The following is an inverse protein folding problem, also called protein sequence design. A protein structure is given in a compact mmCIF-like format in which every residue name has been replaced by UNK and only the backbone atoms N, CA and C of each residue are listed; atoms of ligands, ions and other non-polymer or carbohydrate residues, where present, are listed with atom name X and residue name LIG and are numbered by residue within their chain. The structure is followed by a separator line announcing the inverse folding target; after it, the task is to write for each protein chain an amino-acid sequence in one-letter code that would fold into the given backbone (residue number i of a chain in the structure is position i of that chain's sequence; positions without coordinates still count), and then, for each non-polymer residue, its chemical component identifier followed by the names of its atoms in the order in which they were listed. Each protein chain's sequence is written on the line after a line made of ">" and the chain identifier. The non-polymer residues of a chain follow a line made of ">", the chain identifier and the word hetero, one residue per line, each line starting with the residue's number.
data_IF_735863500917
#
_entry.id   IF_735863500917
#
_cell.length_a   1.000
_cell.length_b   1.000
_cell.length_c   1.000
_cell.angle_alpha   90.00
_cell.angle_beta   90.00
_cell.angle_gamma   90.00
#
_symmetry.space_group_name_H-M   'P 1'
#
loop_
_entity.id
_entity.type
_entity.pdbx_description
1 polymer ?
#
# COMPACT_ATOMS: atom_id res chain seq x y z
N UNK A 1 -15.72 -17.68 -6.38
CA UNK A 1 -15.55 -17.81 -5.05
C UNK A 1 -15.26 -16.70 -4.52
N UNK A 2 -15.47 -16.14 -3.54
CA UNK A 2 -14.98 -15.00 -3.39
C UNK A 2 -13.37 -15.23 -2.72
N UNK A 3 -12.15 -14.24 -2.97
CA UNK A 3 -11.07 -14.23 -2.53
C UNK A 3 -11.07 -14.92 -1.20
N UNK A 4 -11.10 -14.40 0.00
CA UNK A 4 -11.06 -14.72 1.48
C UNK A 4 -11.02 -16.51 1.15
N UNK A 5 -11.83 -16.81 0.36
CA UNK A 5 -11.68 -18.79 0.54
C UNK A 5 -11.32 -19.37 -0.40
N UNK A 6 -10.55 -18.52 -1.24
CA UNK A 6 -9.63 -19.75 -2.22
C UNK A 6 -7.64 -19.60 -1.04
N UNK A 7 -8.18 -21.04 -1.55
CA UNK A 7 -6.61 -22.03 -0.35
C UNK A 7 -5.57 -20.98 -0.27
N UNK A 8 -5.04 -20.72 -1.85
CA UNK A 8 -3.62 -20.00 -1.98
C UNK A 8 -3.76 -18.46 -1.60
N UNK A 9 -5.22 -17.68 -1.61
CA UNK A 9 -5.37 -16.64 -0.69
C UNK A 9 -4.64 -16.29 1.25
N UNK A 10 -5.58 -17.59 1.90
CA UNK A 10 -5.63 -18.19 3.04
C UNK A 10 -4.02 -18.70 3.32
N UNK A 11 -3.31 -19.41 2.13
CA UNK A 11 -1.73 -19.77 2.68
C UNK A 11 -1.12 -18.38 2.95
N UNK A 12 -1.34 -17.36 2.09
CA UNK A 12 -0.64 -16.39 1.88
C UNK A 12 -0.79 -15.55 3.61
N UNK A 13 -2.37 -15.13 3.76
CA UNK A 13 -2.70 -14.65 5.10
C UNK A 13 -2.03 -15.45 6.38
N UNK A 14 -1.97 -16.85 6.18
CA UNK A 14 -1.47 -17.33 7.32
C UNK A 14 0.08 -17.48 7.31
N UNK A 15 0.98 -16.99 6.36
CA UNK A 15 2.21 -16.85 6.33
C UNK A 15 2.42 -15.30 7.14
N UNK A 16 1.63 -14.32 6.56
CA UNK A 16 1.92 -13.22 7.31
C UNK A 16 1.65 -13.21 8.90
N UNK A 17 0.64 -13.82 9.65
CA UNK A 17 0.01 -14.07 10.23
C UNK A 17 1.23 -14.53 11.15
N UNK A 18 1.83 -15.62 10.72
CA UNK A 18 3.09 -16.75 11.59
C UNK A 18 3.84 -15.82 11.61
N UNK A 19 4.48 -15.06 10.41
CA UNK A 19 5.55 -14.34 10.54
C UNK A 19 5.53 -12.84 10.92
N UNK A 20 4.40 -12.95 11.74
CA UNK A 20 4.10 -11.69 13.25
C UNK A 20 3.95 -11.95 14.26
N UNK A 21 4.97 -12.38 14.99
CA UNK A 21 4.77 -13.12 15.97
C UNK A 21 3.77 -12.34 17.29
N UNK A 22 4.66 -10.96 17.28
CA UNK A 22 3.85 -9.93 18.21
C UNK A 22 2.07 -10.03 17.88
N UNK A 23 1.40 -10.27 17.02
CA UNK A 23 0.18 -10.23 16.52
C UNK A 23 -0.95 -10.70 17.64
N UNK A 24 -0.28 -11.51 18.43
CA UNK A 24 -1.27 -11.58 19.84
C UNK A 24 -1.10 -10.59 20.82
N UNK A 25 -0.53 -9.35 20.66
CA UNK A 25 -0.57 -7.96 21.74
C UNK A 25 -1.86 -7.27 20.94
N UNK A 26 -2.71 -7.91 19.67
CA UNK A 26 -3.76 -7.15 19.27
C UNK A 26 -4.98 -7.63 19.88
N UNK A 27 -4.67 -8.59 20.41
CA UNK A 27 -5.94 -9.34 21.45
C UNK A 27 -7.08 -8.28 22.08
N UNK A 28 -8.11 -8.71 21.64
CA UNK A 28 -9.18 -7.35 22.62
C UNK A 28 -8.77 -5.89 22.03
N UNK A 29 -8.06 -5.59 21.26
CA UNK A 29 -7.93 -3.95 20.66
C UNK A 29 -8.46 -3.91 19.70
N UNK A 30 -8.53 -1.97 19.26
CA UNK A 30 -9.17 -2.05 17.90
C UNK A 30 -8.61 -1.47 16.85
N UNK A 31 -8.64 -1.81 15.84
CA UNK A 31 -8.03 -1.10 14.46
C UNK A 31 -9.00 -0.18 13.50
N UNK A 32 -8.30 0.93 13.06
CA UNK A 32 -9.08 1.98 11.91
C UNK A 32 -8.07 1.71 11.19
N UNK A 33 -9.00 0.86 10.21
CA UNK A 33 -8.01 1.17 8.48
C UNK A 33 -8.63 2.11 7.58
N UNK A 34 -8.32 3.66 7.66
CA UNK A 34 -8.81 4.54 6.85
C UNK A 34 -8.35 4.15 5.36
N UNK A 35 -8.54 4.08 4.49
CA UNK A 35 -8.48 3.52 2.87
C UNK A 35 -8.82 1.99 3.11
N UNK A 36 -9.44 1.61 3.69
CA UNK A 36 -10.04 -0.08 3.56
C UNK A 36 -9.99 -0.90 2.04
N UNK A 37 -10.85 -0.13 1.36
CA UNK A 37 -11.23 -0.61 -0.10
C UNK A 37 -9.94 -0.74 -1.06
N UNK A 38 -8.78 0.07 -0.77
CA UNK A 38 -7.73 0.08 -1.17
C UNK A 38 -7.10 -1.59 -1.26
N UNK A 39 -5.51 -1.79 -1.91
CA UNK A 39 -4.78 -3.08 -2.16
C UNK A 39 -4.62 -3.36 -0.95
N UNK A 40 -3.78 -2.48 0.11
CA UNK A 40 -3.11 -2.72 1.08
C UNK A 40 -3.91 -3.02 2.50
N UNK A 41 -4.80 -1.82 2.09
CA UNK A 41 -5.92 -2.04 3.43
C UNK A 41 -7.04 -3.11 3.53
N UNK A 42 -7.08 -3.72 2.00
CA UNK A 42 -7.96 -5.15 1.64
C UNK A 42 -7.50 -6.19 2.22
N UNK A 43 -6.22 -6.20 2.12
CA UNK A 43 -5.49 -7.47 2.21
C UNK A 43 -4.90 -7.89 3.79
N UNK A 44 -4.35 -6.61 4.39
CA UNK A 44 -4.39 -5.63 5.63
C UNK A 44 -5.86 -6.09 7.00
N UNK A 45 -7.23 -5.88 6.35
CA UNK A 45 -8.07 -6.34 7.08
C UNK A 45 -8.61 -7.92 6.93
N UNK A 46 -8.22 -8.48 5.95
CA UNK A 46 -8.58 -9.79 5.52
C UNK A 46 -7.44 -10.30 6.64
N UNK A 47 -5.93 -10.13 6.46
CA UNK A 47 -4.69 -10.39 7.55
C UNK A 47 -5.69 -10.45 9.03
N UNK A 48 -5.79 -9.66 9.36
CA UNK A 48 -6.17 -9.06 10.96
C UNK A 48 -7.75 -10.17 11.24
N UNK A 49 -8.59 -10.42 10.09
CA UNK A 49 -9.93 -11.10 9.91
C UNK A 49 -9.72 -12.22 10.71
N UNK A 50 -8.50 -13.06 9.79
CA UNK A 50 -8.30 -14.37 9.56
C UNK A 50 -7.08 -14.40 10.97
N UNK A 51 -6.54 -13.76 11.05
CA UNK A 51 -5.80 -14.18 12.86
C UNK A 51 -6.79 -14.23 13.44
N UNK A 52 -8.01 -12.96 13.97
CA UNK A 52 -9.19 -13.39 14.97
C UNK A 52 -9.44 -15.22 14.96
N UNK A 53 -9.63 -15.69 13.29
CA UNK A 53 -10.52 -16.84 13.54
C UNK A 53 -9.36 -18.23 13.84
N UNK A 54 -7.98 -17.66 13.18
CA UNK A 54 -7.18 -18.69 13.67
C UNK A 54 -6.32 -18.51 15.24
N UNK A 55 -6.36 -17.61 16.12
CA UNK A 55 -5.80 -17.30 17.25
C UNK A 55 -6.56 -17.10 18.14
N UNK A 56 -8.20 -16.77 17.75
CA UNK A 56 -8.79 -16.26 18.93
C UNK A 56 -8.73 -14.97 19.47
N UNK A 57 -8.05 -14.00 18.84
CA UNK A 57 -7.48 -12.67 19.60
C UNK A 57 -8.42 -11.45 19.60
N UNK A 58 -9.41 -11.35 18.87
CA UNK A 58 -10.97 -10.52 18.61
C UNK A 58 -10.44 -9.17 18.65
N UNK A 59 -9.25 -8.89 17.36
CA UNK A 59 -9.48 -7.39 16.94
C UNK A 59 -10.69 -7.29 16.78
N UNK A 60 -11.02 -5.86 17.18
CA UNK A 60 -12.12 -5.23 16.61
C UNK A 60 -11.69 -4.36 15.19
N UNK A 61 -12.21 -4.36 13.91
CA UNK A 61 -11.57 -3.68 12.73
C UNK A 61 -12.52 -3.10 12.48
N UNK A 62 -12.12 -1.47 12.04
CA UNK A 62 -12.87 -0.14 11.50
C UNK A 62 -12.81 -0.40 9.93
N UNK A 63 -13.23 -0.50 8.92
CA UNK A 63 -13.02 -0.68 7.76
C UNK A 63 -13.50 1.11 7.17
N UNK A 64 -13.17 1.88 6.79
CA UNK A 64 -13.62 3.12 6.90
C UNK A 64 -12.69 3.47 5.21
N UNK A 65 -13.73 4.03 4.36
CA UNK A 65 -13.65 4.66 3.25
C UNK A 65 -14.86 5.31 2.50
N UNK A 66 -14.94 5.52 1.60
CA UNK A 66 -15.81 6.93 1.18
C UNK A 66 -17.26 6.70 0.19
N UNK A 67 -17.18 5.22 -0.03
CA UNK A 67 -18.41 4.42 -0.61
C UNK A 67 -18.68 3.12 0.30
N UNK A 68 -19.92 3.37 0.89
CA UNK A 68 -20.22 1.61 2.36
C UNK A 68 -20.85 0.64 1.06
N UNK A 69 -21.02 0.91 -0.21
CA UNK A 69 -21.58 -0.40 -1.23
C UNK A 69 -20.18 -1.13 -1.68
N UNK A 70 -19.23 -0.30 -1.99
CA UNK A 70 -17.79 -0.98 -2.19
C UNK A 70 -17.04 -1.76 -0.93
N UNK A 71 -17.25 -0.74 0.25
CA UNK A 71 -16.92 -1.81 1.34
C UNK A 71 -17.52 -2.64 1.82
N UNK A 72 -18.86 -2.51 1.44
CA UNK A 72 -20.06 -4.12 1.81
C UNK A 72 -20.02 -4.76 0.81
N UNK A 73 -19.59 -4.95 -0.37
CA UNK A 73 -19.25 -5.79 -1.62
C UNK A 73 -18.06 -6.90 -1.27
N UNK A 74 -16.71 -5.43 -0.83
CA UNK A 74 -15.60 -6.29 -0.36
C UNK A 74 -15.29 -6.99 0.68
N UNK A 75 -16.06 -6.57 1.70
CA UNK A 75 -15.64 -7.90 2.94
C UNK A 75 -17.07 -8.16 3.70
N UNK A 76 -18.16 -8.73 2.41
CA UNK A 76 -19.35 -9.21 2.85
C UNK A 76 -19.21 -10.37 3.27
N UNK A 77 -18.01 -10.88 3.95
CA UNK A 77 -18.05 -12.04 4.50
C UNK A 77 -17.61 -11.74 6.26
N UNK A 78 -17.41 -10.12 6.50
CA UNK A 78 -17.39 -10.14 7.93
C UNK A 78 -18.43 -9.10 8.14
N UNK A 79 -19.52 -8.84 7.82
CA UNK A 79 -20.49 -7.62 7.84
C UNK A 79 -21.31 -8.69 8.92
N UNK A 80 -21.01 -9.39 9.38
CA UNK A 80 -21.93 -10.20 10.44
C UNK A 80 -21.45 -10.29 11.88
N UNK A 81 -20.27 -10.26 11.68
CA UNK A 81 -19.06 -10.27 12.78
C UNK A 81 -18.87 -9.24 13.55
N UNK A 82 -19.16 -9.61 15.31
CA UNK A 82 -19.03 -8.31 15.84
C UNK A 82 -17.91 -7.68 15.80
N UNK A 83 -16.85 -8.64 15.46
CA UNK A 83 -15.22 -7.56 15.58
C UNK A 83 -15.12 -7.03 13.86
N UNK A 84 -16.00 -6.74 13.40
CA UNK A 84 -15.96 -5.97 12.23
C UNK A 84 -17.10 -4.94 11.86
N UNK A 85 -16.82 -3.88 11.32
CA UNK A 85 -17.45 -2.49 11.03
C UNK A 85 -17.20 -1.75 10.43
N UNK A 86 -17.79 -0.89 9.20
CA UNK A 86 -17.72 -0.59 8.08
C UNK A 86 -18.02 1.33 8.66
N UNK A 87 -16.88 2.38 8.41
CA UNK A 87 -16.95 3.49 8.62
C UNK A 87 -17.01 4.07 7.61
N UNK A 88 -18.39 4.90 6.76
CA UNK A 88 -18.31 5.64 5.91
C UNK A 88 -17.79 7.01 6.22
N UNK A 89 -16.97 7.73 5.48
CA UNK A 89 -16.53 9.02 5.42
C UNK A 89 -15.37 9.28 4.88
N UNK A 90 -15.61 10.46 3.98
CA UNK A 90 -14.17 10.78 3.00
C UNK A 90 -12.98 11.51 4.56
N UNK A 91 -11.82 10.94 4.13
CA UNK A 91 -10.83 11.41 5.17
C UNK A 91 -10.42 12.93 5.01
N UNK A 92 -10.45 14.05 4.48
CA UNK A 92 -11.01 15.46 4.24
C UNK A 92 -11.62 15.83 5.17
N UNK A 93 -13.08 15.19 5.85
CA UNK A 93 -13.66 15.60 6.47
C UNK A 93 -13.50 14.93 8.33
N UNK A 94 -14.31 15.83 8.84
CA UNK A 94 -13.80 15.31 10.47
C UNK A 94 -14.39 13.86 10.29
N UNK A 95 -12.92 12.66 11.04
CA UNK A 95 -13.55 11.30 11.25
C UNK A 95 -14.74 11.41 12.49
N UNK A 96 -15.11 10.56 12.41
CA UNK A 96 -16.29 10.20 13.60
C UNK A 96 -15.96 10.36 14.31
N UNK A 97 -16.73 10.76 16.05
CA UNK A 97 -15.68 10.89 17.31
C UNK A 97 -15.94 9.85 18.07
N UNK A 98 -17.03 9.26 17.58
CA UNK A 98 -17.90 7.73 18.18
C UNK A 98 -16.74 5.97 18.31
N UNK A 99 -15.76 6.74 17.19
CA UNK A 99 -15.02 5.70 16.97
C UNK A 99 -13.60 5.74 17.26
N UNK A 100 -13.11 5.02 18.74
CA UNK A 100 -11.92 4.99 19.41
C UNK A 100 -11.62 3.84 19.40
N UNK A 101 -10.47 4.29 18.31
CA UNK A 101 -9.64 2.76 17.90
C UNK A 101 -8.48 3.16 18.60
N UNK A 102 -7.98 1.61 19.20
CA UNK A 102 -6.52 2.14 19.78
C UNK A 102 -5.34 1.82 18.93
N UNK A 103 -5.41 1.40 17.40
CA UNK A 103 -4.68 1.68 16.84
C UNK A 103 -4.96 2.60 15.23
N UNK A 104 -4.59 3.39 14.86
CA UNK A 104 -5.08 4.20 13.33
C UNK A 104 -3.97 3.80 12.15
N UNK A 105 -4.33 3.44 11.31
CA UNK A 105 -3.77 3.11 10.06
C UNK A 105 -4.05 3.93 8.65
N UNK A 106 -3.12 5.16 8.21
CA UNK A 106 -3.95 6.09 7.10
C UNK A 106 -3.32 5.40 5.90
N UNK A 107 -3.82 5.09 5.18
CA UNK A 107 -3.65 4.89 4.08
C UNK A 107 -4.75 5.29 2.75
N UNK A 108 -5.22 6.26 3.40
CA UNK A 108 -6.09 6.27 2.14
C UNK A 108 -5.46 7.83 1.17
N UNK A 109 -5.37 7.29 0.26
CA UNK A 109 -4.71 8.68 -0.76
C UNK A 109 -5.21 7.91 -2.12
N UNK A 110 -5.62 9.02 -3.52
CA UNK A 110 -5.26 9.07 -4.44
C UNK A 110 -3.37 8.36 -5.41
N UNK A 111 -3.72 7.05 -5.74
CA UNK A 111 -2.07 6.63 -5.93
C UNK A 111 -2.07 6.09 -6.90
N UNK A 112 -2.68 6.52 -8.29
CA UNK A 112 -2.03 6.02 -9.57
C UNK A 112 -2.40 7.08 -10.46
N UNK A 113 -1.46 7.03 -11.82
CA UNK A 113 -1.25 8.09 -12.70
C UNK A 113 -2.53 9.16 -13.35
N UNK A 114 -3.66 7.80 -13.61
CA UNK A 114 -4.73 8.77 -14.55
C UNK A 114 -5.67 9.79 -12.97
N UNK A 115 -5.52 9.31 -11.53
CA UNK A 115 -6.00 10.03 -10.69
C UNK A 115 -5.31 11.67 -10.71
N UNK A 116 -4.00 11.46 -10.68
CA UNK A 116 -2.86 12.73 -10.40
C UNK A 116 -3.33 13.55 -11.89
N UNK A 117 -3.79 12.98 -12.91
CA UNK A 117 -3.95 13.65 -14.16
C UNK A 117 -5.29 14.21 -14.32
N UNK A 118 -6.17 13.97 -13.56
CA UNK A 118 -7.88 14.18 -13.83
C UNK A 118 -8.46 14.48 -12.41
N UNK A 119 -7.63 15.17 -11.19
CA UNK A 119 -8.06 15.30 -9.83
C UNK A 119 -6.84 15.44 -9.27
N UNK A 120 -5.85 16.31 -9.88
CA UNK A 120 -4.56 17.08 -9.64
C UNK A 120 -4.77 17.41 -7.94
N UNK A 121 -6.00 18.45 -7.65
CA UNK A 121 -5.97 18.85 -6.55
C UNK A 121 -6.49 18.27 -5.39
N UNK A 122 -7.53 17.71 -5.58
CA UNK A 122 -8.08 16.34 -4.91
C UNK A 122 -7.15 15.48 -4.14
N UNK A 123 -5.86 14.89 -4.95
CA UNK A 123 -4.97 14.46 -4.84
C UNK A 123 -4.06 15.06 -3.65
N UNK A 124 -3.89 16.36 -3.96
CA UNK A 124 -2.75 16.80 -2.71
C UNK A 124 -3.65 17.05 -1.29
N UNK A 125 -5.13 17.75 -1.45
CA UNK A 125 -6.21 17.55 -0.52
C UNK A 125 -6.08 16.49 0.16
N UNK A 126 -6.68 15.11 -0.35
CA UNK A 126 -6.68 13.69 0.38
C UNK A 126 -5.44 13.85 1.32
N UNK A 127 -3.92 13.97 0.37
CA UNK A 127 -2.84 13.74 1.52
C UNK A 127 -2.71 14.60 2.73
N UNK A 128 -2.76 16.08 2.41
CA UNK A 128 -2.59 16.96 3.41
C UNK A 128 -4.06 17.20 4.53
N UNK A 129 -4.74 17.76 3.76
CA UNK A 129 -5.94 17.40 4.61
C UNK A 129 -6.87 16.67 5.39
N UNK A 130 -6.49 15.22 4.27
CA UNK A 130 -6.84 13.99 5.34
C UNK A 130 -5.84 13.38 6.40
N UNK A 131 -4.72 13.61 6.15
CA UNK A 131 -3.34 13.56 7.10
C UNK A 131 -4.06 14.32 8.47
N UNK A 132 -3.97 15.73 8.13
CA UNK A 132 -4.35 16.66 9.08
C UNK A 132 -6.06 16.05 9.99
N UNK A 133 -6.94 15.66 9.19
CA UNK A 133 -8.26 15.38 10.00
C UNK A 133 -7.86 13.79 10.62
N UNK A 134 -6.89 13.17 10.35
CA UNK A 134 -6.67 11.82 10.99
C UNK A 134 -6.16 12.09 12.22
N UNK A 135 -5.12 12.98 12.07
CA UNK A 135 -4.06 13.47 13.01
C UNK A 135 -4.98 14.40 14.16
N UNK A 136 -5.64 14.99 13.92
CA UNK A 136 -6.85 15.79 14.76
C UNK A 136 -7.63 14.63 15.55
N UNK A 137 -8.29 13.71 14.44
CA UNK A 137 -8.55 12.33 15.22
C UNK A 137 -8.08 12.03 16.55
N UNK A 138 -6.64 11.38 16.06
CA UNK A 138 -5.89 11.20 16.59
C UNK A 138 -5.25 11.69 18.41
N UNK A 139 -5.51 13.17 18.03
CA UNK A 139 -5.34 14.36 19.48
C UNK A 139 -6.53 13.91 20.29
N UNK A 140 -7.52 13.70 19.76
CA UNK A 140 -9.35 13.79 20.71
C UNK A 140 -9.30 12.56 20.99
N UNK A 141 -9.23 11.42 20.68
CA UNK A 141 -8.96 9.90 20.72
C UNK A 141 -7.64 9.17 21.83
N UNK A 142 -6.55 9.42 21.55
CA UNK A 142 -5.32 9.28 22.09
C UNK A 142 -5.27 8.14 21.73
N UNK A 143 -5.28 7.23 20.59
CA UNK A 143 -4.67 6.08 20.04
C UNK A 143 -3.16 5.26 20.66
N UNK A 144 -3.37 3.96 20.62
CA UNK A 144 -1.45 3.87 21.00
C UNK A 144 -0.62 4.29 19.85
N UNK A 145 -0.80 4.01 18.85
CA UNK A 145 -0.30 4.15 17.68
C UNK A 145 -0.87 4.86 16.44
N UNK A 146 -0.50 5.72 15.75
CA UNK A 146 -0.89 5.82 14.14
C UNK A 146 0.26 5.12 13.28
N UNK A 147 0.01 4.62 12.27
CA UNK A 147 0.85 4.63 11.55
C UNK A 147 0.54 5.19 9.87
N UNK A 148 1.23 5.96 9.68
CA UNK A 148 0.99 6.63 8.20
C UNK A 148 1.46 6.36 6.99
N UNK A 149 1.04 5.63 6.22
CA UNK A 149 1.48 4.94 5.20
C UNK A 149 1.72 6.45 4.00
N UNK A 150 3.48 6.39 3.87
CA UNK A 150 3.92 6.94 2.92
C UNK A 150 4.29 6.07 1.70
N UNK A 151 5.49 7.11 0.80
CA UNK A 151 5.73 5.75 -0.42
C UNK A 151 7.05 6.30 -1.15
N UNK A 152 7.83 5.24 -1.47
CA UNK A 152 9.41 5.68 -2.14
C UNK A 152 8.95 7.34 -3.15
N UNK A 153 7.93 7.56 -3.38
CA UNK A 153 7.97 8.94 -4.46
C UNK A 153 8.73 9.96 -3.65
N UNK A 154 8.39 9.99 -1.85
CA UNK A 154 8.92 11.18 -1.48
C UNK A 154 10.09 11.43 -1.16
N UNK A 155 10.78 10.46 -2.18
CA UNK A 155 12.55 10.91 -2.31
C UNK A 155 12.60 11.55 -3.54
N UNK A 156 12.06 11.83 -4.16
CA UNK A 156 11.91 12.41 -5.89
C UNK A 156 12.83 11.68 -6.77
N UNK A 157 13.44 12.44 -7.69
CA UNK A 157 14.48 11.66 -8.90
C UNK A 157 15.71 11.26 -8.03
N UNK A 158 15.96 10.32 -8.57
CA UNK A 158 17.85 9.72 -8.19
C UNK A 158 18.31 10.54 -9.60
N UNK A 159 19.40 10.79 -9.15
CA UNK A 159 20.16 12.01 -10.02
C UNK A 159 21.40 11.44 -10.03
N UNK A 160 21.70 10.04 -9.80
CA UNK A 160 22.88 9.28 -9.63
C UNK A 160 23.79 9.57 -8.82
N UNK A 161 23.47 10.36 -7.67
CA UNK A 161 24.04 11.09 -6.22
C UNK A 161 23.88 9.46 -5.81
N UNK A 162 23.25 8.55 -5.38
CA UNK A 162 23.56 7.91 -4.52
C UNK A 162 22.63 6.13 -5.30
N UNK A 163 22.86 5.32 -5.09
CA UNK A 163 23.36 3.74 -5.66
C UNK A 163 21.14 3.49 -4.85
N UNK A 164 21.01 3.68 -3.63
CA UNK A 164 19.32 3.16 -2.90
C UNK A 164 19.44 4.35 -2.08
N UNK A 165 18.06 4.36 -2.38
CA UNK A 165 17.24 5.50 -1.37
C UNK A 165 17.30 5.19 0.26
N UNK A 166 18.45 5.55 0.77
CA UNK A 166 17.99 5.98 2.62
C UNK A 166 17.17 6.41 3.16
N UNK A 167 16.34 6.65 4.34
CA UNK A 167 15.81 7.28 4.97
C UNK A 167 15.58 8.90 5.15
N UNK A 168 16.86 8.85 5.17
CA UNK A 168 17.66 10.34 5.30
C UNK A 168 17.50 10.94 4.05
N UNK A 169 17.82 10.08 3.20
CA UNK A 169 17.65 11.27 1.63
C UNK A 169 16.75 12.02 1.52
N UNK A 170 17.25 12.95 0.60
CA UNK A 170 16.37 14.39 0.11
C UNK A 170 16.61 14.48 -1.49
N UNK A 171 16.25 13.95 -1.86
CA UNK A 171 15.73 14.06 -3.74
C UNK A 171 14.96 15.49 -4.27
N UNK A 172 15.72 15.54 -5.79
CA UNK A 172 14.57 16.48 -6.10
C UNK A 172 13.20 16.37 -6.21
N UNK A 173 12.02 17.45 -6.55
CA UNK A 173 11.11 17.22 -6.87
C UNK A 173 10.80 18.44 -7.89
N UNK A 174 10.49 18.21 -9.17
CA UNK A 174 10.13 19.36 -9.64
C UNK A 174 8.85 19.82 -9.63
N UNK A 175 8.37 20.69 -8.28
CA UNK A 175 7.35 20.88 -7.64
C UNK A 175 6.12 22.10 -8.64
N UNK A 176 6.93 22.67 -10.25
CA UNK A 176 6.08 23.26 -10.97
C UNK A 176 5.15 22.18 -11.70
N UNK A 177 5.22 21.04 -12.05
CA UNK A 177 4.45 19.86 -12.58
C UNK A 177 2.83 19.17 -11.62
N UNK A 178 2.12 19.28 -12.67
CA UNK A 178 1.29 18.60 -12.00
C UNK A 178 1.28 16.34 -11.23
N UNK A 179 2.84 16.24 -11.70
CA UNK A 179 3.09 15.13 -11.58
C UNK A 179 3.71 15.28 -9.47
N UNK A 180 4.10 16.08 -9.22
CA UNK A 180 4.60 16.40 -7.95
C UNK A 180 3.21 16.70 -6.82
N UNK A 181 2.32 16.91 -7.21
CA UNK A 181 1.26 16.75 -6.28
C UNK A 181 1.00 15.51 -5.48
N UNK A 182 1.27 14.24 -6.32
CA UNK A 182 1.01 13.90 -4.82
C UNK A 182 2.47 13.42 -4.17
N UNK A 183 3.80 13.39 -4.99
CA UNK A 183 4.96 12.94 -3.76
C UNK A 183 4.83 14.38 -2.74
N UNK A 184 4.88 15.73 -2.96
CA UNK A 184 4.69 16.68 -2.29
C UNK A 184 3.62 16.53 -1.56
N UNK A 185 2.65 16.37 -1.76
CA UNK A 185 1.57 15.79 -0.66
C UNK A 185 1.90 14.49 0.18
N UNK A 186 2.50 13.64 -0.26
CA UNK A 186 3.33 12.71 1.25
C UNK A 186 4.48 13.78 1.80
N UNK A 187 5.19 14.29 1.18
CA UNK A 187 6.36 14.91 2.15
C UNK A 187 5.93 16.19 2.76
N UNK A 188 4.62 16.96 2.55
CA UNK A 188 4.60 17.41 3.51
C UNK A 188 3.27 17.26 4.84
N UNK A 189 2.52 16.04 4.68
CA UNK A 189 2.22 15.14 5.70
C UNK A 189 3.34 14.41 6.06
N UNK A 190 4.28 14.00 5.84
CA UNK A 190 5.23 13.04 6.68
C UNK A 190 5.60 14.67 7.61
N UNK A 191 6.39 15.43 7.45
CA UNK A 191 6.53 17.21 8.02
C UNK A 191 5.67 17.35 9.22
N UNK A 192 3.71 17.50 8.34
CA UNK A 192 3.06 17.15 9.65
C UNK A 192 2.48 16.51 10.77
N UNK A 193 3.15 14.69 10.15
CA UNK A 193 3.08 13.95 11.07
C UNK A 193 4.25 14.29 12.67
N UNK A 194 5.42 14.84 12.08
CA UNK A 194 6.45 15.09 13.20
C UNK A 194 5.94 16.82 13.98
N UNK A 195 5.45 17.69 13.62
CA UNK A 195 4.56 18.86 14.27
C UNK A 195 3.97 18.06 14.97
N UNK A 196 3.13 16.97 15.13
CA UNK A 196 1.93 16.57 15.70
C UNK A 196 2.62 15.20 16.98
N UNK A 197 3.77 14.89 16.64
CA UNK A 197 4.69 14.23 17.27
C UNK A 197 5.10 15.04 18.66
N UNK A 198 6.00 16.36 18.09
CA UNK A 198 6.40 17.46 18.40
C UNK A 198 5.28 18.23 19.85
N UNK A 199 4.16 18.14 19.15
CA UNK A 199 3.15 19.28 19.88
C UNK A 199 1.89 18.39 20.72
N UNK A 200 1.52 17.12 20.44
CA UNK A 200 0.88 16.42 21.17
C UNK A 200 1.08 14.90 21.40
N UNK A 201 2.60 14.66 21.57
CA UNK A 201 3.20 13.40 22.13
C UNK A 201 2.48 12.22 21.69
N UNK A 202 2.01 12.46 20.29
CA UNK A 202 1.17 11.57 19.43
C UNK A 202 2.55 10.20 19.13
N UNK A 203 2.31 8.98 19.65
CA UNK A 203 3.03 7.74 18.56
C UNK A 203 2.73 7.64 17.59
N UNK A 204 3.97 8.31 15.97
CA UNK A 204 3.22 8.17 14.86
C UNK A 204 4.71 7.47 14.29
N UNK A 205 4.46 6.11 13.48
CA UNK A 205 5.61 5.72 12.96
C UNK A 205 5.18 5.73 11.29
N UNK A 206 6.03 5.73 10.12
CA UNK A 206 6.34 6.38 8.88
C UNK A 206 6.65 4.94 7.80
N UNK A 207 5.88 3.99 7.65
CA UNK A 207 6.03 3.05 6.44
C UNK A 207 6.48 3.98 5.24
N UNK A 208 7.41 3.67 4.84
CA UNK A 208 7.59 4.19 3.04
C UNK A 208 7.52 2.92 2.43
N UNK A 209 6.45 2.58 1.93
CA UNK A 209 6.39 1.84 0.54
C UNK A 209 7.19 1.81 -0.71
N UNK A 210 7.52 0.73 -1.56
CA UNK A 210 7.79 1.37 -2.60
C UNK A 210 6.57 0.30 -3.18
N UNK A 211 7.41 0.20 -4.55
CA UNK A 211 5.84 -0.41 -5.80
C UNK A 211 5.71 -1.82 -5.39
N UNK A 212 4.26 -1.52 -4.66
CA UNK A 212 3.44 -2.72 -3.86
C UNK A 212 2.25 -3.71 -5.41
N UNK A 213 2.27 -4.84 -5.18
CA UNK A 213 1.62 -5.46 -6.10
C UNK A 213 0.80 -6.55 -5.17
N UNK A 214 -0.05 -7.28 -6.04
CA UNK A 214 -0.86 -8.33 -5.19
C UNK A 214 -2.19 -8.68 -5.71
N UNK A 215 -2.85 -10.02 -5.13
CA UNK A 215 -4.12 -10.03 -5.65
C UNK A 215 -5.59 -9.37 -5.07
N UNK A 216 -4.84 -8.24 -3.94
CA UNK A 216 -6.34 -7.45 -3.92
C UNK A 216 -6.22 -5.92 -4.65
N UNK A 217 -5.46 -5.90 -5.65
CA UNK A 217 -5.36 -4.64 -6.30
C UNK A 217 -6.85 -4.64 -6.90
N UNK A 218 -6.91 -2.94 -7.11
CA UNK A 218 -7.94 -2.52 -7.96
C UNK A 218 -7.66 -3.12 -9.53
N UNK A 219 -9.03 -3.52 -10.07
CA UNK A 219 -8.80 -4.11 -11.69
C UNK A 219 -9.04 -2.30 -12.52
N UNK A 220 -9.11 -0.88 -11.76
CA UNK A 220 -9.02 -0.14 -12.72
C UNK A 220 -7.46 0.97 -12.34
N UNK A 221 -6.67 0.46 -12.00
CA UNK A 221 -5.03 0.71 -11.27
C UNK A 221 -5.18 0.48 -13.03
N UNK A 222 -4.08 1.88 -12.74
CA UNK A 222 -3.41 2.38 -14.30
C UNK A 222 -1.84 2.42 -14.32
N UNK A 223 -0.95 2.15 -13.35
CA UNK A 223 0.46 1.63 -13.18
C UNK A 223 0.36 0.42 -14.07
N UNK A 224 1.88 0.50 -14.65
CA UNK A 224 2.76 -0.29 -15.13
C UNK A 224 2.16 -1.77 -14.82
N UNK A 225 2.82 -1.68 -13.60
CA UNK A 225 2.76 -3.33 -13.36
C UNK A 225 1.24 -3.64 -12.83
N UNK A 226 0.72 -2.66 -12.79
CA UNK A 226 -1.36 -3.15 -12.73
C UNK A 226 -1.61 -3.99 -13.65
N UNK A 227 -1.06 -2.74 -14.98
CA UNK A 227 -1.60 -2.87 -16.27
C UNK A 227 -0.79 -4.33 -16.93
N UNK A 228 0.39 -4.86 -16.96
CA UNK A 228 1.45 -5.99 -17.09
C UNK A 228 0.37 -7.68 -16.22
N UNK A 229 0.05 -7.65 -15.07
CA UNK A 229 -0.92 -8.07 -14.40
C UNK A 229 -2.18 -8.47 -15.00
N UNK A 230 -2.85 -7.51 -15.37
CA UNK A 230 -3.93 -7.96 -15.73
C UNK A 230 -4.07 -8.29 -17.50
N UNK A 231 -2.97 -7.82 -18.10
CA UNK A 231 -2.81 -8.53 -19.45
C UNK A 231 -2.43 -9.71 -19.23
N UNK A 232 -1.40 -10.54 -17.85
CA UNK A 232 -1.44 -11.96 -17.99
C UNK A 232 -2.78 -12.85 -17.52
N UNK A 233 -3.57 -12.11 -16.89
CA UNK A 233 -4.60 -12.51 -16.33
C UNK A 233 -5.21 -12.50 -17.65
N UNK A 234 -5.84 -11.99 -18.58
CA UNK A 234 -6.29 -11.74 -19.49
C UNK A 234 -6.06 -12.91 -20.85
N UNK A 235 -4.93 -13.04 -20.69
CA UNK A 235 -3.97 -14.07 -21.34
C UNK A 235 -3.85 -13.28 -22.83
N UNK A 236 -3.31 -12.29 -22.73
CA UNK A 236 -2.44 -11.00 -23.86
C UNK A 236 -1.05 -10.51 -23.54
N UNK A 237 -0.68 -10.18 -24.75
CA UNK A 237 0.86 -9.73 -24.83
C UNK A 237 0.85 -8.75 -23.52
N UNK A 238 2.33 -8.60 -23.21
CA UNK A 238 2.53 -7.73 -21.73
C UNK A 238 2.94 -6.39 -22.55
N UNK A 239 2.27 -5.33 -22.66
CA UNK A 239 2.71 -4.35 -23.45
C UNK A 239 3.27 -3.46 -22.89
N UNK A 240 4.37 -2.80 -23.54
CA UNK A 240 5.46 -2.30 -22.48
C UNK A 240 5.54 -1.03 -23.55
N UNK A 241 5.20 0.17 -22.83
CA UNK A 241 5.04 1.48 -23.49
C UNK A 241 6.32 2.31 -23.57
N UNK A 242 7.71 1.76 -23.40
CA UNK A 242 8.86 2.37 -23.07
C UNK A 242 10.03 1.33 -23.48
N UNK A 243 11.49 1.95 -22.87
CA UNK A 243 12.34 0.60 -23.43
C UNK A 243 12.13 -0.66 -22.24
N UNK A 244 11.84 0.19 -21.05
CA UNK A 244 11.32 -1.10 -19.88
C UNK A 244 12.99 -0.45 -18.88
N UNK A 245 13.47 -0.33 -19.08
CA UNK A 245 14.86 0.12 -18.26
C UNK A 245 15.14 0.89 -17.03
N UNK A 246 13.64 1.14 -16.30
CA UNK A 246 13.53 1.82 -15.42
C UNK A 246 14.03 0.88 -14.09
N UNK A 247 14.36 1.20 -13.22
CA UNK A 247 14.96 0.20 -12.53
C UNK A 247 14.33 0.90 -10.59
N UNK A 248 13.72 -0.37 -10.41
CA UNK A 248 12.00 -0.25 -9.46
C UNK A 248 12.09 -1.02 -8.00
N UNK A 249 12.31 -0.94 -6.94
CA UNK A 249 12.03 -1.82 -5.78
C UNK A 249 10.77 -2.11 -5.81
N UNK A 250 10.25 -3.05 -6.09
CA UNK A 250 8.94 -4.30 -5.22
C UNK A 250 9.09 -4.74 -3.94
N UNK A 251 7.52 -4.82 -4.10
CA UNK A 251 7.08 -5.89 -2.69
C UNK A 251 5.73 -6.23 -2.89
N UNK A 252 5.59 -7.57 -2.83
CA UNK A 252 4.47 -8.47 -2.65
C UNK A 252 3.74 -7.80 -1.62
N UNK A 253 2.38 -7.27 -1.55
CA UNK A 253 1.23 -6.83 -0.19
C UNK A 253 1.25 -7.77 0.93
N UNK A 254 1.87 -9.01 0.68
CA UNK A 254 1.87 -9.79 1.80
C UNK A 254 3.11 -9.36 2.98
N UNK A 255 3.92 -9.18 2.25
CA UNK A 255 5.21 -8.57 3.03
C UNK A 255 4.83 -7.41 3.07
N UNK A 256 4.20 -6.52 1.94
CA UNK A 256 4.00 -5.05 2.82
C UNK A 256 2.93 -4.99 3.83
N UNK A 257 2.10 -5.59 4.05
CA UNK A 257 1.32 -6.04 5.17
C UNK A 257 1.88 -6.23 6.56
N UNK A 258 2.78 -7.10 6.25
CA UNK A 258 3.47 -8.02 7.37
C UNK A 258 4.50 -6.67 8.00
N UNK A 259 5.44 -5.96 7.40
CA UNK A 259 6.30 -4.54 7.53
C UNK A 259 4.99 -4.08 8.45
N UNK A 260 4.28 -3.75 8.06
CA UNK A 260 3.27 -2.48 7.88
C UNK A 260 2.62 -2.87 9.72
N UNK A 261 2.13 -4.35 9.73
CA UNK A 261 1.62 -4.87 11.48
C UNK A 261 2.97 -5.05 12.19
N UNK A 262 4.17 -5.54 11.69
CA UNK A 262 5.41 -5.29 12.33
C UNK A 262 5.61 -3.79 13.29
N UNK A 263 5.72 -2.79 12.12
CA UNK A 263 6.29 -1.39 12.36
C UNK A 263 4.79 -1.08 13.39
N UNK A 264 3.37 -1.68 13.30
CA UNK A 264 2.51 -1.13 14.00
C UNK A 264 2.97 -1.89 15.50
N UNK A 265 3.41 -3.18 16.09
CA UNK A 265 3.71 -2.82 17.15
C UNK A 265 5.53 -2.96 17.95
N UNK A 266 6.44 -2.56 16.96
CA UNK A 266 7.53 -2.55 17.22
C UNK A 266 8.48 -1.31 16.24
N UNK A 267 7.64 -0.54 15.75
CA UNK A 267 8.45 0.89 14.86
C UNK A 267 8.71 1.86 16.28
N UNK A 268 10.16 2.25 16.02
CA UNK A 268 10.31 3.33 16.79
C UNK A 268 9.53 4.87 16.69
N UNK A 269 8.64 5.46 17.81
CA UNK A 269 8.05 6.41 17.60
C UNK A 269 9.29 7.56 16.73
N UNK A 270 8.26 8.16 15.90
CA UNK A 270 8.37 9.23 15.11
C UNK A 270 9.69 9.06 13.66
N UNK A 271 9.69 7.39 13.65
CA UNK A 271 10.50 6.82 12.92
C UNK A 271 10.06 6.68 11.37
N UNK A 272 10.80 7.03 10.26
CA UNK A 272 10.31 6.59 9.24
C UNK A 272 11.36 5.47 8.31
N UNK A 273 10.45 4.26 7.62
CA UNK A 273 11.17 3.02 7.80
C UNK A 273 10.95 2.18 5.70
N UNK A 274 11.87 2.24 4.94
CA UNK A 274 11.64 1.68 3.73
C UNK A 274 11.17 -0.04 4.01
N UNK A 275 9.95 0.12 3.23
CA UNK A 275 9.66 -0.88 3.24
C UNK A 275 9.59 -1.43 1.59
N UNK A 276 10.68 -3.03 1.67
CA UNK A 276 10.65 -3.15 0.04
C UNK A 276 11.68 -4.61 0.21
N UNK A 277 11.02 -5.64 -0.79
CA UNK A 277 11.97 -6.78 -0.81
C UNK A 277 13.07 -6.54 -1.61
N UNK A 278 14.38 -6.43 -1.45
CA UNK A 278 15.71 -6.46 -1.89
C UNK A 278 15.82 -7.72 -3.59
N UNK A 279 15.21 -8.82 -3.07
CA UNK A 279 15.52 -10.03 -4.53
C UNK A 279 13.93 -9.55 -5.40
N UNK A 280 13.20 -8.34 -5.03
CA UNK A 280 11.69 -7.90 -5.68
C UNK A 280 12.82 -6.27 -6.61
N UNK A 281 14.57 -5.97 -6.61
CA UNK A 281 14.67 -4.72 -6.99
C UNK A 281 14.82 -5.35 -8.95
N UNK A 282 13.93 -4.79 -9.75
CA UNK A 282 13.70 -5.11 -11.07
C UNK A 282 13.77 -4.14 -12.19
N UNK A 283 14.30 -4.42 -13.11
CA UNK A 283 13.72 -3.67 -14.72
C UNK A 283 12.32 -3.63 -15.05
N UNK A 284 11.73 -2.88 -14.91
CA UNK A 284 10.07 -3.16 -15.77
C UNK A 284 10.60 -3.75 -16.54
N UNK A 285 11.07 -4.04 -18.11
CA UNK A 285 11.35 -5.32 -18.60
C UNK A 285 11.60 -6.34 -18.38
N UNK A 286 11.95 -6.40 -16.96
CA UNK A 286 12.24 -7.95 -15.88
C UNK A 286 10.79 -8.53 -15.83
N UNK A 287 10.19 -7.79 -15.11
CA UNK A 287 9.03 -7.40 -14.82
C UNK A 287 7.94 -8.02 -15.66
N UNK A 288 7.78 -7.28 -16.69
CA UNK A 288 7.22 -7.30 -17.89
C UNK A 288 7.74 -9.06 -18.12
N UNK A 289 9.14 -9.48 -19.01
CA UNK A 289 9.29 -10.72 -19.18
C UNK A 289 8.89 -12.31 -18.17
N UNK A 290 8.76 -11.48 -16.83
CA UNK A 290 8.29 -12.76 -15.64
C UNK A 290 6.90 -13.31 -16.04
N UNK A 291 5.96 -12.01 -15.94
CA UNK A 291 4.36 -12.00 -16.28
C UNK A 291 3.98 -12.75 -17.83
N UNK A 292 4.72 -12.38 -18.51
CA UNK A 292 4.90 -12.88 -20.28
C UNK A 292 4.93 -14.37 -19.56
N UNK A 293 6.00 -15.25 -19.35
CA UNK A 293 6.35 -16.31 -18.63
C UNK A 293 5.26 -17.07 -18.26
N UNK A 294 4.61 -16.25 -16.88
CA UNK A 294 3.27 -17.30 -16.15
C UNK A 294 2.80 -17.19 -17.25
N UNK A 295 2.00 -16.57 -17.85
CA UNK A 295 0.72 -16.13 -18.89
C UNK A 295 0.98 -16.92 -20.35
N UNK A 296 2.54 -17.35 -20.37
CA UNK A 296 2.59 -18.15 -21.68
C UNK A 296 2.27 -17.28 -23.02
N UNK A 297 2.85 -15.94 -22.82
CA UNK A 297 2.73 -15.09 -23.54
C UNK A 297 4.46 -13.79 -23.60
N UNK A 298 3.90 -12.67 -25.11
CA UNK A 298 5.11 -12.29 -25.09
C UNK A 298 4.81 -10.97 -24.90
N UNK A 299 6.15 -9.84 -24.59
CA UNK A 299 6.39 -8.92 -24.28
C UNK A 299 6.42 -8.15 -25.76
N UNK A 300 5.60 -7.40 -25.71
CA UNK A 300 5.63 -6.43 -27.05
C UNK A 300 5.99 -5.07 -26.87
N UNK A 301 6.97 -3.85 -27.34
CA UNK A 301 7.24 -2.59 -27.49
C UNK A 301 6.26 -2.39 -28.33
N UNK A 302 5.32 -1.16 -27.45
CA UNK A 302 4.52 0.14 -28.19
C UNK A 302 5.02 1.03 -27.80
N UNK A 303 5.63 2.37 -29.20
CA UNK A 303 5.91 3.39 -28.46
C UNK A 303 4.62 4.37 -27.69
N UNK A 304 4.88 5.26 -26.87
CA UNK A 304 3.45 5.68 -25.99
C UNK A 304 3.14 6.92 -27.11
N UNK A 305 2.03 7.63 -26.98
CA UNK A 305 1.48 8.63 -27.44
C UNK A 305 1.97 9.66 -26.52
N UNK A 306 1.89 11.28 -26.89
CA UNK A 306 2.23 12.20 -26.62
C UNK A 306 1.47 12.56 -25.18
N UNK A 307 0.43 12.23 -24.92
CA UNK A 307 -0.46 12.11 -24.20
C UNK A 307 -0.28 11.10 -22.96
N UNK A 308 0.14 10.05 -23.24
CA UNK A 308 0.36 9.10 -22.43
C UNK A 308 2.08 9.32 -21.92
N UNK A 309 2.91 10.06 -22.44
CA UNK A 309 4.22 10.55 -22.12
C UNK A 309 4.13 11.64 -20.68
N UNK A 310 3.25 11.89 -20.69
CA UNK A 310 3.10 13.72 -19.83
C UNK A 310 2.99 12.59 -18.62
N UNK A 311 2.03 11.60 -18.67
CA UNK A 311 1.36 10.76 -17.32
C UNK A 311 2.57 9.87 -16.70
N UNK A 312 3.93 9.45 -17.59
CA UNK A 312 4.83 8.80 -17.06
C UNK A 312 6.05 9.51 -15.88
N UNK A 313 5.81 8.57 -15.12
CA UNK A 313 6.89 9.04 -13.73
C UNK A 313 8.76 8.78 -14.83
N UNK A 314 9.48 10.19 -14.49
CA UNK A 314 10.65 10.22 -15.01
C UNK A 314 11.96 9.23 -14.63
N UNK A 315 11.53 8.99 -12.95
CA UNK A 315 12.33 8.54 -12.08
C UNK A 315 12.36 7.19 -13.14
N UNK A 316 14.22 7.11 -13.64
CA UNK A 316 14.52 6.08 -14.24
C UNK A 316 15.12 4.75 -13.00
N UNK A 317 15.34 4.92 -11.89
CA UNK A 317 15.89 4.38 -10.75
C UNK A 317 14.91 5.03 -9.24
N UNK A 318 14.58 3.68 -9.00
CA UNK A 318 14.14 4.11 -7.21
C UNK A 318 14.01 2.88 -6.56
N UNK A 319 15.37 2.26 -6.42
CA UNK A 319 16.09 1.26 -5.15
C UNK A 319 15.68 2.19 -3.70
N UNK A 320 15.01 1.20 -2.71
CA UNK A 320 15.30 1.31 -1.25
C UNK A 320 15.88 0.80 -0.62
N UNK A 321 16.87 1.64 -0.04
CA UNK A 321 17.81 0.66 0.96
C UNK A 321 16.83 0.10 2.48
N UNK A 322 16.27 -1.13 2.18
CA UNK A 322 15.70 -1.73 3.66
C UNK A 322 17.00 -1.62 4.95
N UNK A 323 17.53 -1.40 5.16
CA UNK A 323 18.63 -2.10 6.11
C UNK A 323 17.73 -1.72 7.60
N UNK A 324 17.54 -0.39 7.94
CA UNK A 324 16.91 0.32 8.94
C UNK A 324 15.50 -1.05 9.26
N UNK A 325 14.55 -0.86 9.01
CA UNK A 325 13.73 -2.15 9.05
C UNK A 325 14.20 -3.41 9.11
N UNK A 326 14.95 -4.32 8.56
CA UNK A 326 16.03 -5.81 8.83
C UNK A 326 17.00 -5.27 10.36
N UNK A 327 17.36 -4.01 10.61
CA UNK A 327 17.60 -4.18 12.03
C UNK A 327 16.50 -3.47 12.99
N UNK A 328 15.45 -3.30 12.83
CA UNK A 328 14.40 -3.73 13.52
C UNK A 328 13.63 -4.56 13.72
N UNK A 329 13.92 -5.81 13.40
CA UNK A 329 13.55 -6.99 12.97
C UNK A 329 12.81 -7.95 12.22
N UNK A 330 12.65 -6.97 11.01
CA UNK A 330 11.69 -7.67 9.93
C UNK A 330 12.44 -7.89 8.79
N UNK A 331 11.78 -9.10 8.33
CA UNK A 331 12.11 -9.57 6.95
C UNK A 331 11.66 -9.87 5.83
N UNK A 332 11.31 -9.80 4.36
CA UNK A 332 10.48 -10.09 3.61
C UNK A 332 10.20 -11.67 3.70
N UNK A 333 9.11 -12.37 3.59
CA UNK A 333 9.26 -13.72 3.45
C UNK A 333 8.50 -14.00 2.32
N UNK A 334 8.62 -13.78 1.14
CA UNK A 334 7.35 -14.15 -0.20
C UNK A 334 8.62 -13.96 -0.85
N UNK A 335 8.50 -14.57 -2.03
CA UNK A 335 9.36 -15.00 -3.18
C UNK A 335 8.50 -14.67 -4.42
N UNK A 336 9.43 -13.52 -5.58
CA UNK A 336 8.90 -13.16 -6.60
C UNK A 336 7.87 -13.72 -6.98
N UNK A 337 8.59 -14.81 -7.86
CA UNK A 337 7.93 -15.48 -8.47
C UNK A 337 6.54 -16.55 -7.90
N UNK A 338 6.76 -16.67 -6.95
CA UNK A 338 5.45 -16.79 -6.13
C UNK A 338 4.19 -16.00 -6.05
N UNK A 339 5.05 -14.98 -5.57
CA UNK A 339 3.95 -13.77 -5.53
C UNK A 339 3.29 -13.25 -6.92
N UNK A 340 4.13 -13.48 -7.65
CA UNK A 340 3.59 -12.92 -9.30
C UNK A 340 2.58 -14.66 -9.98
N UNK A 341 2.82 -15.66 -9.18
CA UNK A 341 2.03 -16.97 -9.64
C UNK A 341 0.28 -16.42 -8.94
N UNK A 342 0.93 -16.47 -7.37
CA UNK A 342 -0.66 -15.90 -6.74
C UNK A 342 -1.38 -14.53 -7.22
N UNK A 343 -0.83 -13.94 -7.39
CA UNK A 343 -1.39 -12.07 -7.92
C UNK A 343 -2.16 -12.54 -9.57
N UNK A 344 -1.19 -13.36 -9.99
CA UNK A 344 -2.46 -13.34 -11.56
C UNK A 344 -3.52 -14.47 -11.50
N UNK A 345 -2.96 -15.91 -10.77
CA UNK A 345 -3.94 -16.72 -10.67
C UNK A 345 -5.62 -16.29 -10.00
N UNK A 346 -5.34 -15.44 -8.61
CA UNK A 346 -5.89 -15.00 -7.50
C UNK A 346 -7.30 -14.09 -7.94
N UNK A 347 -6.63 -12.93 -8.60
CA UNK A 347 -6.88 -11.62 -9.62
C UNK A 347 -7.79 -12.52 -10.78
N UNK A 348 -7.52 -13.58 -11.46
CA UNK A 348 -8.02 -14.30 -12.89
C UNK A 348 -9.27 -14.97 -11.71
N UNK A 349 -9.79 -15.55 -10.82
CA UNK A 349 -10.49 -16.39 -9.73
C UNK A 349 -11.73 -14.83 -9.30
N UNK A 350 -11.09 -13.84 -9.07
CA UNK A 350 -12.33 -12.60 -9.07
C UNK A 350 -12.85 -11.79 -10.21
N UNK A 351 -12.11 -12.31 -11.07
CA UNK A 351 -12.37 -11.67 -12.50
C UNK A 351 -13.72 -12.91 -13.23
N UNK A 352 -13.83 -13.81 -12.66
CA UNK A 352 -14.98 -15.23 -13.34
C UNK A 352 -15.83 -14.99 -12.40
N UNK A 353 -15.88 -14.05 -11.20
CA UNK A 353 -16.83 -14.71 -10.08
C UNK A 353 -17.98 -12.86 -10.04
N UNK A 354 -17.43 -11.88 -11.13
CA UNK A 354 -18.29 -10.61 -11.42
C UNK A 354 -18.60 -10.46 -12.73
#
# INVERSE_FOLDING_TARGET
>A
MTLIKQPMYQKDLAKVINHTPKIKQLHGKSVLMIGASGMIGSFLIDTLMAANEELDIKIKVYAMGRNRQKLEKRFASYLELDTFEIVEGDVTEPLPKEIQADYLIHGASNTHPKAYATDPIGTIMTNLAGTEQVLKHAVATQPERVLFLSTVEIYGENRGDIEKFTEDYCGYIDCNTLRAGYPEGKRVSESLCQAYIAKHDLDIVIPRLCRTFGPTMLLSDTKASSQFILNAVEQKDIVLKSEGNQYFSYVYVGDAVSAILHLLLEGEKGEAYNVSSENFDLRLKELAQQLADISGKQVIFELPDEIEQKGFSKASTAILDNKKIKENGWYPIFELKESLIHTVELVKGEKQNV
#
